data_IF_977769499304
#
_entry.id   IF_977769499304
#
_cell.length_a   1.000
_cell.length_b   1.000
_cell.length_c   1.000
_cell.angle_alpha   90.00
_cell.angle_beta   90.00
_cell.angle_gamma   90.00
#
_symmetry.space_group_name_H-M   'P 1'
#
loop_
_entity.id
_entity.type
_entity.pdbx_description
1 polymer ?
#
# COMPACT_ATOMS: atom_id res chain seq x y z
N UNK A 1 -20.97 -13.08 -1.57
CA UNK A 1 -20.44 -12.44 -2.53
C UNK A 1 -18.93 -12.52 -2.77
N UNK A 2 -18.55 -12.28 -1.88
CA UNK A 2 -16.96 -12.71 -2.17
C UNK A 2 -16.27 -14.18 -2.39
N UNK A 3 -16.83 -15.08 -1.85
CA UNK A 3 -16.62 -16.34 -1.88
C UNK A 3 -16.67 -16.25 -3.64
N UNK A 4 -17.49 -15.88 -4.52
CA UNK A 4 -18.22 -16.38 -5.91
C UNK A 4 -17.10 -15.32 -6.78
N UNK A 5 -16.35 -14.17 -5.96
CA UNK A 5 -15.69 -13.46 -6.74
C UNK A 5 -13.92 -14.35 -6.45
N UNK A 6 -14.07 -14.93 -5.81
CA UNK A 6 -12.46 -15.68 -5.75
C UNK A 6 -12.71 -16.99 -6.20
N UNK A 7 -13.79 -17.35 -6.31
CA UNK A 7 -13.99 -18.55 -7.38
C UNK A 7 -14.14 -18.02 -9.11
N UNK A 8 -14.30 -16.83 -9.36
CA UNK A 8 -13.86 -16.17 -10.69
C UNK A 8 -12.57 -15.55 -10.81
N UNK A 9 -11.82 -15.36 -9.67
CA UNK A 9 -10.26 -14.87 -9.58
C UNK A 9 -9.67 -16.48 -9.93
N UNK A 10 -9.73 -17.50 -9.63
CA UNK A 10 -9.20 -18.83 -9.56
C UNK A 10 -9.51 -19.27 -11.41
N UNK A 11 -11.02 -19.10 -11.62
CA UNK A 11 -11.41 -19.81 -12.93
C UNK A 11 -11.13 -18.77 -14.08
N UNK A 12 -10.90 -17.09 -14.17
CA UNK A 12 -10.85 -16.53 -14.71
C UNK A 12 -9.54 -16.92 -16.34
N UNK A 13 -9.51 -16.44 -17.30
CA UNK A 13 -8.38 -16.90 -18.33
C UNK A 13 -6.90 -15.59 -17.75
N UNK A 14 -6.02 -16.24 -18.03
CA UNK A 14 -5.08 -15.43 -17.71
C UNK A 14 -5.35 -13.74 -17.80
N UNK A 15 -5.82 -13.40 -18.87
CA UNK A 15 -6.10 -12.24 -19.38
C UNK A 15 -7.11 -11.46 -18.81
N UNK A 16 -8.07 -12.00 -18.27
CA UNK A 16 -9.26 -11.53 -17.21
C UNK A 16 -8.52 -11.60 -15.60
N UNK A 17 -7.48 -12.14 -15.34
CA UNK A 17 -7.38 -12.67 -14.06
C UNK A 17 -7.65 -10.71 -13.29
N UNK A 18 -6.76 -10.10 -14.07
CA UNK A 18 -6.70 -8.53 -13.08
C UNK A 18 -8.32 -7.88 -13.05
N UNK A 19 -8.97 -8.18 -13.82
CA UNK A 19 -10.28 -7.50 -13.92
C UNK A 19 -11.22 -8.49 -12.69
N UNK A 20 -11.01 -9.70 -12.59
CA UNK A 20 -11.98 -10.52 -11.67
C UNK A 20 -11.18 -9.54 -10.30
N UNK A 21 -9.85 -9.73 -10.23
CA UNK A 21 -9.34 -9.17 -8.83
C UNK A 21 -9.54 -7.75 -8.58
N UNK A 22 -9.70 -6.88 -9.70
CA UNK A 22 -10.10 -5.67 -9.23
C UNK A 22 -11.75 -5.78 -8.73
N UNK A 23 -12.53 -6.54 -9.11
CA UNK A 23 -13.86 -6.37 -8.71
C UNK A 23 -13.92 -7.36 -6.95
N UNK A 24 -12.88 -8.07 -6.52
CA UNK A 24 -12.62 -8.55 -5.74
C UNK A 24 -12.26 -7.59 -4.57
N UNK A 25 -11.26 -7.00 -5.20
CA UNK A 25 -10.61 -5.35 -3.81
C UNK A 25 -11.85 -4.27 -3.83
N UNK A 26 -12.38 -4.13 -5.14
CA UNK A 26 -13.86 -3.24 -4.94
C UNK A 26 -14.41 -3.61 -3.92
N UNK A 27 -14.57 -4.27 -3.26
CA UNK A 27 -15.62 -5.42 -2.19
C UNK A 27 -14.96 -4.61 -1.11
N UNK A 28 -13.51 -4.58 -1.08
CA UNK A 28 -12.93 -3.84 -0.10
C UNK A 28 -12.44 -2.62 0.30
N UNK A 29 -13.18 -1.87 -0.40
CA UNK A 29 -13.05 -0.41 -0.46
C UNK A 29 -14.08 0.51 0.60
N UNK A 30 -14.93 -0.50 1.16
CA UNK A 30 -15.58 0.23 2.47
C UNK A 30 -14.99 -0.09 3.49
N UNK A 31 -13.45 -0.21 3.56
CA UNK A 31 -12.93 -0.60 5.07
C UNK A 31 -11.48 0.55 4.98
N UNK A 32 -11.74 1.12 5.53
CA UNK A 32 -11.14 2.44 5.91
C UNK A 32 -9.44 2.05 6.22
N UNK A 33 -8.54 1.41 5.46
CA UNK A 33 -7.55 1.48 5.28
C UNK A 33 -7.00 1.30 3.39
N UNK A 34 -7.66 1.05 3.02
CA UNK A 34 -7.47 0.28 1.81
C UNK A 34 -7.64 1.74 0.95
N UNK A 35 -7.68 2.61 1.03
CA UNK A 35 -8.32 4.04 0.60
C UNK A 35 -6.86 4.31 -0.30
N UNK A 36 -6.21 4.76 0.71
CA UNK A 36 -4.66 5.34 0.54
C UNK A 36 -3.45 4.59 0.27
N UNK A 37 -3.51 3.63 -0.89
CA UNK A 37 -2.38 2.88 -1.53
C UNK A 37 -2.90 1.86 -2.38
N UNK A 38 -4.32 2.31 -2.68
CA UNK A 38 -4.78 2.00 -4.42
C UNK A 38 -5.22 2.74 -5.03
N UNK A 39 -4.78 3.35 -5.84
CA UNK A 39 -5.40 4.38 -6.67
C UNK A 39 -6.51 3.65 -7.47
N UNK A 40 -7.67 4.03 -7.15
CA UNK A 40 -9.22 3.57 -7.44
C UNK A 40 -9.64 3.24 -9.41
N UNK A 41 -9.01 4.55 -10.04
CA UNK A 41 -9.08 4.65 -11.08
C UNK A 41 -7.75 4.77 -12.15
N UNK A 42 -7.00 3.15 -11.81
CA UNK A 42 -6.35 2.59 -12.59
C UNK A 42 -6.72 2.62 -14.73
N UNK A 43 -7.81 2.25 -14.13
CA UNK A 43 -8.75 2.23 -15.59
C UNK A 43 -7.89 3.57 -16.25
N UNK A 44 -7.73 3.53 -17.54
CA UNK A 44 -7.51 4.37 -18.92
C UNK A 44 -5.56 5.02 -19.04
N UNK A 45 -4.83 4.59 -17.73
CA UNK A 45 -3.94 5.56 -17.38
C UNK A 45 -2.66 4.24 -17.72
N UNK A 46 -2.58 3.05 -17.67
CA UNK A 46 -2.02 1.94 -17.87
C UNK A 46 -2.53 0.59 -18.26
N UNK A 47 -1.74 -0.47 -19.45
CA UNK A 47 -2.20 -1.57 -19.29
C UNK A 47 -1.24 -2.47 -18.90
N UNK A 48 -1.25 -3.56 -18.27
CA UNK A 48 -0.41 -4.67 -17.93
C UNK A 48 -0.56 -5.41 -19.12
N UNK A 49 0.71 -5.67 -19.60
CA UNK A 49 0.71 -7.52 -20.38
C UNK A 49 2.25 -8.07 -20.18
N UNK A 50 2.31 -9.39 -20.16
CA UNK A 50 3.30 -9.91 -20.15
C UNK A 50 4.76 -9.40 -21.25
N UNK A 51 5.60 -9.86 -20.27
CA UNK A 51 6.84 -9.14 -20.92
C UNK A 51 7.64 -9.76 -22.37
N UNK A 52 7.39 -9.03 -23.40
CA UNK A 52 7.72 -10.33 -24.63
C UNK A 52 9.69 -9.78 -24.72
N UNK A 53 10.27 -10.59 -25.07
CA UNK A 53 11.56 -10.33 -25.83
C UNK A 53 12.02 -8.77 -26.23
N UNK A 54 11.11 -8.20 -27.02
CA UNK A 54 11.76 -6.94 -27.37
C UNK A 54 11.39 -6.31 -26.12
N UNK A 55 10.60 -6.21 -24.90
CA UNK A 55 10.78 -5.43 -24.24
C UNK A 55 12.01 -5.34 -23.06
N UNK A 56 12.82 -6.60 -22.93
CA UNK A 56 13.60 -6.70 -21.85
C UNK A 56 14.31 -5.68 -21.78
N UNK A 57 14.93 -5.48 -22.98
CA UNK A 57 16.13 -4.02 -22.84
C UNK A 57 14.95 -3.13 -21.78
N UNK A 58 14.37 -2.57 -21.93
CA UNK A 58 13.96 -1.54 -21.94
C UNK A 58 12.87 -1.86 -20.39
N UNK A 59 12.70 -2.93 -19.54
CA UNK A 59 12.59 -3.50 -18.42
C UNK A 59 13.96 -3.33 -17.93
N UNK A 60 15.21 -3.79 -17.99
CA UNK A 60 16.18 -3.58 -17.51
C UNK A 60 16.55 -2.07 -17.13
N UNK A 61 16.29 -1.17 -18.23
CA UNK A 61 16.25 0.06 -17.71
C UNK A 61 15.42 0.91 -16.89
N UNK A 62 14.67 0.52 -16.95
CA UNK A 62 13.35 0.92 -16.01
C UNK A 62 14.00 0.85 -14.44
N UNK A 63 14.53 -0.43 -14.64
CA UNK A 63 15.20 -0.73 -12.99
C UNK A 63 16.42 -0.56 -12.38
N UNK A 64 17.44 -0.43 -14.15
CA UNK A 64 19.01 0.55 -13.39
C UNK A 64 18.18 2.02 -12.96
N UNK A 65 17.04 2.74 -13.07
CA UNK A 65 16.41 3.78 -12.94
C UNK A 65 16.46 4.31 -11.72
N UNK A 66 15.68 2.84 -11.45
CA UNK A 66 15.09 2.97 -9.93
C UNK A 66 15.78 2.31 -8.86
N UNK A 67 16.43 1.47 -9.11
CA UNK A 67 17.09 0.43 -8.23
C UNK A 67 18.78 0.55 -8.35
N UNK A 68 19.28 1.05 -9.61
CA UNK A 68 20.55 0.76 -9.60
C UNK A 68 21.30 0.22 -10.75
N UNK A 69 22.89 -0.41 -10.77
CA UNK A 69 23.13 -1.16 -11.93
C UNK A 69 23.58 -2.84 -11.52
N UNK A 70 23.42 -2.59 -10.22
CA UNK A 70 23.62 -4.25 -9.19
C UNK A 70 22.30 -5.13 -9.59
N UNK A 71 21.15 -4.02 -9.24
CA UNK A 71 19.69 -4.68 -9.88
C UNK A 71 19.47 -5.05 -10.81
N UNK A 72 19.61 -4.19 -12.02
CA UNK A 72 19.47 -4.27 -13.16
C UNK A 72 20.56 -5.71 -13.74
N UNK A 73 21.09 -5.89 -13.34
CA UNK A 73 22.14 -7.13 -13.66
C UNK A 73 21.32 -8.54 -13.00
N UNK A 74 21.04 -8.24 -11.62
CA UNK A 74 20.12 -9.03 -10.86
C UNK A 74 18.26 -9.45 -12.49
N UNK A 75 18.05 -8.53 -12.66
CA UNK A 75 17.01 -8.26 -13.52
C UNK A 75 17.47 -9.28 -14.78
N UNK A 76 18.46 -9.11 -15.48
CA UNK A 76 18.93 -9.73 -16.69
C UNK A 76 19.16 -11.24 -16.44
N UNK A 77 19.68 -11.63 -14.69
CA UNK A 77 19.50 -12.87 -14.40
C UNK A 77 18.43 -13.59 -14.47
N UNK A 78 17.39 -12.41 -14.13
CA UNK A 78 15.96 -13.57 -13.96
C UNK A 78 15.44 -13.18 -15.09
N UNK A 79 15.47 -12.30 -16.39
CA UNK A 79 14.86 -12.47 -17.12
C UNK A 79 15.58 -13.68 -18.44
N UNK A 80 16.57 -13.92 -18.11
CA UNK A 80 17.31 -15.41 -18.99
C UNK A 80 16.76 -16.83 -18.58
N UNK A 81 16.28 -16.36 -17.60
CA UNK A 81 15.65 -17.96 -16.86
C UNK A 81 14.18 -18.04 -16.34
N UNK A 82 13.69 -16.53 -16.09
CA UNK A 82 12.25 -16.82 -16.08
C UNK A 82 11.51 -14.91 -17.04
N UNK A 83 11.64 -15.62 -17.88
CA UNK A 83 11.71 -14.17 -19.04
C UNK A 83 9.73 -14.12 -18.39
N UNK A 84 8.73 -15.18 -18.47
CA UNK A 84 7.38 -14.97 -17.97
C UNK A 84 7.24 -14.64 -16.48
N UNK A 85 7.88 -14.86 -15.64
CA UNK A 85 7.93 -14.10 -13.98
C UNK A 85 7.63 -12.25 -14.64
N UNK A 86 7.83 -11.70 -15.66
CA UNK A 86 8.32 -10.05 -15.92
C UNK A 86 6.73 -9.86 -16.46
N UNK A 87 6.75 -8.54 -15.79
CA UNK A 87 4.91 -8.09 -16.82
C UNK A 87 5.53 -6.99 -16.68
N UNK A 88 5.11 -6.16 -17.95
CA UNK A 88 5.00 -4.37 -18.54
C UNK A 88 3.69 -3.66 -18.22
N UNK A 89 4.34 -2.63 -17.86
CA UNK A 89 3.00 -1.47 -17.44
C UNK A 89 3.50 -0.52 -18.88
N UNK A 90 2.29 -0.21 -19.79
CA UNK A 90 2.38 0.23 -21.37
C UNK A 90 1.66 1.37 -20.53
N UNK A 91 1.79 2.59 -21.20
CA UNK A 91 0.64 4.10 -20.98
C UNK A 91 0.07 4.16 -21.75
N UNK A 92 -1.58 3.88 -21.42
CA UNK A 92 -2.90 3.76 -22.45
C UNK A 92 -2.58 5.46 -23.73
N UNK A 93 -1.96 6.10 -23.25
CA UNK A 93 -1.78 7.12 -24.31
C UNK A 93 -0.47 7.45 -25.10
N UNK A 94 0.49 6.77 -24.58
CA UNK A 94 1.58 6.84 -25.61
C UNK A 94 2.13 5.59 -26.08
N UNK A 95 1.89 4.57 -25.67
CA UNK A 95 2.17 2.92 -25.93
C UNK A 95 3.50 2.72 -24.92
N UNK A 96 4.06 3.57 -24.20
CA UNK A 96 5.95 3.17 -23.84
C UNK A 96 5.39 2.54 -22.65
N UNK A 97 6.54 2.05 -22.25
CA UNK A 97 6.92 1.04 -21.54
C UNK A 97 6.94 2.02 -20.17
N UNK A 98 6.15 1.99 -19.17
CA UNK A 98 6.49 2.99 -18.05
C UNK A 98 6.92 2.19 -16.52
N UNK A 99 6.41 1.12 -16.43
CA UNK A 99 6.82 0.43 -15.35
C UNK A 99 7.21 -0.61 -15.83
N UNK A 100 7.51 -1.58 -14.70
CA UNK A 100 7.23 -3.25 -14.90
C UNK A 100 7.46 -3.90 -13.50
N UNK A 101 7.38 -4.79 -13.17
CA UNK A 101 7.59 -5.83 -12.19
C UNK A 101 7.60 -7.38 -12.47
N UNK A 102 7.99 -8.21 -11.75
CA UNK A 102 8.34 -9.59 -11.50
C UNK A 102 7.58 -10.45 -10.42
N UNK A 103 7.40 -11.39 -10.66
CA UNK A 103 6.29 -12.47 -9.63
C UNK A 103 7.52 -14.00 -9.96
N UNK A 104 8.66 -13.88 -9.18
CA UNK A 104 9.58 -15.30 -9.31
C UNK A 104 9.25 -16.06 -8.97
N UNK A 105 9.01 -17.40 -9.18
CA UNK A 105 8.90 -18.53 -8.73
C UNK A 105 9.96 -19.28 -8.41
N UNK A 106 10.18 -19.94 -6.93
CA UNK A 106 11.31 -20.87 -6.42
C UNK A 106 11.11 -22.05 -6.04
N UNK A 107 11.34 -22.98 -6.75
CA UNK A 107 11.43 -24.62 -5.83
C UNK A 107 12.91 -25.10 -5.52
N UNK A 108 13.84 -24.15 -6.01
CA UNK A 108 15.16 -24.80 -5.30
C UNK A 108 16.14 -23.59 -5.61
N UNK A 109 17.27 -23.47 -4.80
CA UNK A 109 18.36 -22.38 -4.57
C UNK A 109 18.98 -21.46 -5.39
N UNK A 110 18.17 -21.58 -6.76
CA UNK A 110 18.39 -20.70 -8.37
C UNK A 110 18.36 -19.76 -7.60
N UNK A 111 19.44 -18.79 -8.15
CA UNK A 111 20.00 -16.87 -7.70
C UNK A 111 20.29 -17.01 -6.39
N UNK A 112 20.23 -17.53 -5.54
CA UNK A 112 21.05 -17.42 -3.82
C UNK A 112 22.28 -16.84 -4.31
N UNK A 113 22.98 -16.94 -4.89
CA UNK A 113 24.22 -16.55 -5.04
C UNK A 113 24.25 -15.34 -5.83
N UNK A 114 23.48 -15.10 -6.81
CA UNK A 114 23.38 -14.02 -7.61
C UNK A 114 22.39 -12.64 -6.92
N UNK A 115 21.63 -12.96 -6.37
CA UNK A 115 20.40 -12.94 -5.91
C UNK A 115 20.03 -12.25 -4.08
N UNK A 116 20.86 -11.35 -3.49
CA UNK A 116 20.57 -11.03 -2.45
C UNK A 116 19.50 -11.08 -1.03
N UNK A 117 18.47 -10.49 -2.27
CA UNK A 117 16.75 -10.89 -1.83
C UNK A 117 16.58 -12.08 -1.66
N UNK A 118 17.09 -12.96 -3.02
CA UNK A 118 16.47 -14.21 -2.72
C UNK A 118 16.82 -15.39 -1.89
N UNK A 119 18.41 -14.84 -1.55
CA UNK A 119 19.09 -15.46 -0.66
C UNK A 119 18.37 -15.34 0.83
N UNK A 120 17.65 -13.66 0.86
CA UNK A 120 17.30 -13.56 2.22
C UNK A 120 15.92 -14.38 2.27
N UNK A 121 15.38 -14.43 1.45
CA UNK A 121 14.19 -15.14 1.23
C UNK A 121 14.26 -16.53 1.61
N UNK A 122 14.86 -17.23 0.84
CA UNK A 122 15.65 -18.96 1.42
C UNK A 122 16.28 -19.07 2.76
N UNK A 123 17.02 -17.93 3.25
CA UNK A 123 17.29 -17.70 4.75
C UNK A 123 16.51 -17.81 5.79
N UNK A 124 15.01 -16.92 5.59
CA UNK A 124 13.70 -16.71 6.13
C UNK A 124 13.35 -18.45 5.83
N UNK A 125 13.10 -18.82 4.50
CA UNK A 125 12.29 -20.02 4.61
C UNK A 125 12.88 -21.69 5.82
N UNK A 126 14.24 -21.37 5.38
CA UNK A 126 14.78 -22.63 6.21
C UNK A 126 14.48 -22.16 7.57
N UNK A 127 15.17 -20.97 7.94
CA UNK A 127 14.54 -21.20 9.34
C UNK A 127 13.30 -20.95 10.06
N UNK A 128 12.43 -20.55 9.74
CA UNK A 128 10.72 -20.85 10.18
C UNK A 128 10.46 -22.03 9.35
N UNK A 129 10.12 -22.77 8.10
CA UNK A 129 9.37 -24.03 7.85
C UNK A 129 10.06 -24.19 6.27
N UNK A 130 10.67 -25.30 5.72
CA UNK A 130 11.52 -24.94 4.78
C UNK A 130 10.67 -25.98 3.69
N UNK A 131 10.59 -25.64 2.46
CA UNK A 131 9.81 -26.05 1.17
C UNK A 131 9.55 -27.95 1.37
N UNK A 132 8.82 -28.34 1.13
CA UNK A 132 8.42 -29.83 1.03
C UNK A 132 8.44 -30.27 -0.27
N UNK A 133 8.78 -31.14 -0.56
CA UNK A 133 9.15 -31.96 -1.76
C UNK A 133 7.71 -31.25 -2.88
N UNK A 134 7.60 -30.48 -4.22
CA UNK A 134 6.61 -30.34 -4.78
C UNK A 134 6.04 -28.85 -4.54
N UNK A 135 6.38 -27.87 -3.33
CA UNK A 135 6.31 -26.69 -2.90
C UNK A 135 7.19 -25.84 -3.40
N UNK A 136 6.71 -24.64 -3.96
CA UNK A 136 7.50 -23.47 -3.59
C UNK A 136 7.20 -22.00 -3.82
N UNK A 137 8.05 -21.33 -3.23
CA UNK A 137 7.90 -19.88 -2.95
C UNK A 137 8.26 -18.86 -3.74
N UNK A 138 7.30 -17.92 -3.53
CA UNK A 138 6.98 -16.84 -4.91
C UNK A 138 7.61 -15.56 -4.27
N UNK A 139 8.44 -14.70 -4.81
CA UNK A 139 8.90 -13.26 -4.72
C UNK A 139 8.54 -12.46 -5.36
N UNK A 140 7.38 -11.09 -5.12
CA UNK A 140 7.21 -10.06 -5.90
C UNK A 140 8.07 -9.52 -5.89
N UNK A 141 9.21 -9.07 -7.12
CA UNK A 141 10.34 -8.25 -6.97
C UNK A 141 9.89 -7.41 -8.47
N UNK A 142 11.23 -5.94 -8.56
CA UNK A 142 11.19 -5.30 -9.11
C UNK A 142 10.05 -4.72 -9.43
N UNK A 143 9.18 -3.94 -8.54
CA UNK A 143 8.17 -2.88 -8.82
C UNK A 143 8.42 -1.48 -8.91
N UNK A 144 8.76 -1.58 -9.83
CA UNK A 144 9.19 -0.76 -10.49
C UNK A 144 8.58 0.88 -11.21
N UNK A 145 8.28 1.54 -10.88
CA UNK A 145 7.55 2.61 -12.12
C UNK A 145 8.74 4.23 -11.64
N UNK A 146 9.72 4.51 -12.41
CA UNK A 146 10.78 5.75 -11.88
C UNK A 146 10.21 6.93 -11.13
N UNK A 147 8.83 6.96 -12.21
CA UNK A 147 8.75 8.20 -11.49
C UNK A 147 7.31 8.14 -10.17
N UNK A 148 7.01 6.82 -10.57
CA UNK A 148 5.96 6.38 -8.94
C UNK A 148 6.67 5.16 -7.85
N UNK A 149 8.16 5.36 -7.56
CA UNK A 149 9.12 4.06 -7.47
C UNK A 149 8.15 3.95 -5.56
N UNK A 150 7.51 2.53 -5.93
CA UNK A 150 6.99 1.53 -4.93
C UNK A 150 6.17 3.09 -4.04
N UNK A 151 5.51 3.50 -4.61
CA UNK A 151 4.39 4.82 -4.00
C UNK A 151 3.05 4.43 -4.74
N UNK A 152 1.72 4.37 -4.47
CA UNK A 152 0.66 4.64 -4.67
C UNK A 152 0.57 4.88 -6.13
N UNK A 153 0.30 4.17 -7.14
CA UNK A 153 -0.05 4.71 -8.61
C UNK A 153 -0.81 3.58 -9.57
N UNK A 154 -1.56 3.91 -10.72
CA UNK A 154 -1.73 2.96 -11.57
C UNK A 154 -0.76 1.47 -11.64
N UNK A 155 0.52 1.96 -12.12
CA UNK A 155 1.14 0.70 -12.13
C UNK A 155 1.24 0.01 -10.74
N UNK A 156 1.72 0.44 -9.97
CA UNK A 156 1.78 -0.26 -8.55
C UNK A 156 0.64 -1.27 -8.72
N UNK A 157 -0.60 -1.15 -8.05
CA UNK A 157 -1.59 -1.19 -7.99
C UNK A 157 -1.80 -2.47 -9.00
N UNK A 158 -1.67 -1.85 -10.33
CA UNK A 158 -2.09 -3.60 -11.51
C UNK A 158 -1.17 -4.73 -10.68
N UNK A 159 0.17 -4.08 -10.31
CA UNK A 159 1.50 -5.20 -9.69
C UNK A 159 0.45 -5.76 -8.60
N UNK A 160 0.43 -5.15 -7.46
CA UNK A 160 -0.22 -5.81 -6.37
C UNK A 160 -1.22 -6.73 -6.65
N UNK A 161 -2.38 -6.36 -7.90
CA UNK A 161 -3.46 -7.45 -7.86
C UNK A 161 -2.75 -8.02 -8.79
N UNK A 162 -1.97 -8.18 -9.49
CA UNK A 162 -1.59 -9.56 -9.83
C UNK A 162 -0.61 -10.33 -8.92
N UNK A 163 0.06 -9.91 -7.64
CA UNK A 163 0.63 -10.43 -6.98
C UNK A 163 -0.61 -11.48 -6.30
N UNK A 164 -1.75 -11.06 -6.03
CA UNK A 164 -2.73 -11.52 -5.31
C UNK A 164 -3.38 -12.19 -6.05
N UNK A 165 -3.85 -12.25 -7.48
CA UNK A 165 -3.94 -13.21 -8.62
C UNK A 165 -3.24 -14.45 -8.70
N UNK A 166 -2.01 -13.82 -8.39
CA UNK A 166 -0.94 -15.30 -8.30
C UNK A 166 -1.35 -15.88 -7.28
N UNK A 167 -1.33 -15.48 -6.33
CA UNK A 167 -1.29 -16.55 -4.96
C UNK A 167 -2.49 -16.95 -4.80
N UNK A 168 -3.84 -15.91 -5.07
CA UNK A 168 -5.53 -17.07 -5.22
C UNK A 168 -5.42 -18.28 -5.97
N UNK A 169 -4.54 -18.19 -7.39
CA UNK A 169 -4.55 -19.25 -8.06
C UNK A 169 -2.85 -20.31 -8.37
N UNK A 170 -2.14 -20.04 -6.97
CA UNK A 170 -1.20 -20.82 -7.25
C UNK A 170 -1.57 -22.10 -6.13
N UNK A 171 -1.00 -23.51 -7.29
CA UNK A 171 -0.95 -24.53 -6.37
C UNK A 171 0.36 -24.89 -5.56
N UNK A 172 0.44 -25.60 -4.40
CA UNK A 172 1.14 -25.79 -3.84
C UNK A 172 2.31 -24.67 -3.35
N UNK A 173 2.16 -23.12 -3.19
CA UNK A 173 2.48 -21.91 -2.88
C UNK A 173 2.95 -21.87 -1.06
N UNK A 174 3.73 -22.36 -0.79
CA UNK A 174 4.56 -22.73 0.63
C UNK A 174 4.53 -21.01 0.98
N UNK A 175 5.03 -20.51 0.50
CA UNK A 175 5.65 -18.85 0.72
C UNK A 175 5.68 -18.03 -0.15
N UNK A 176 5.20 -16.49 0.19
CA UNK A 176 5.13 -15.39 -0.77
C UNK A 176 5.87 -14.41 0.06
N UNK A 177 6.88 -13.54 -1.00
CA UNK A 177 7.62 -12.58 -0.41
C UNK A 177 7.14 -11.29 -1.19
N UNK A 178 6.63 -10.15 -0.40
CA UNK A 178 6.75 -9.24 -1.46
C UNK A 178 7.83 -8.04 -0.50
N UNK A 179 8.84 -7.34 -1.74
CA UNK A 179 9.71 -6.53 -1.87
C UNK A 179 9.27 -5.42 -1.76
N UNK A 180 9.78 -4.24 -0.69
CA UNK A 180 9.91 -3.42 -0.41
C UNK A 180 11.03 -2.22 -0.34
N UNK A 181 10.99 -1.49 -0.87
CA UNK A 181 12.18 -0.43 0.12
C UNK A 181 11.86 -0.15 1.65
N UNK A 182 13.31 -0.02 2.34
CA UNK A 182 13.19 -0.62 3.51
C UNK A 182 12.66 1.01 4.05
N UNK A 183 11.94 1.79 3.60
CA UNK A 183 11.38 2.83 4.67
C UNK A 183 10.46 3.45 4.98
N UNK A 184 9.91 1.77 5.15
CA UNK A 184 8.44 2.03 6.56
C UNK A 184 7.33 2.44 5.44
N UNK A 185 7.29 2.47 4.30
CA UNK A 185 5.93 3.30 3.64
C UNK A 185 5.02 1.96 3.83
N UNK A 186 5.54 1.17 3.53
CA UNK A 186 4.78 -0.60 3.49
C UNK A 186 4.27 -1.34 4.62
N UNK A 187 4.91 -0.75 5.80
CA UNK A 187 4.60 -1.78 6.63
C UNK A 187 3.01 -1.94 7.82
N UNK A 188 2.60 -0.80 7.49
CA UNK A 188 0.88 -0.69 8.23
C UNK A 188 0.01 -1.53 6.85
N UNK A 189 0.10 -1.33 6.15
CA UNK A 189 -1.03 -1.60 4.85
C UNK A 189 -0.48 -3.56 4.38
N UNK A 190 0.92 -3.68 4.12
CA UNK A 190 0.87 -5.32 4.41
C UNK A 190 1.18 -5.62 5.46
N UNK A 191 1.07 -5.44 6.90
CA UNK A 191 0.88 -6.17 8.03
C UNK A 191 -0.86 -6.50 8.42
N UNK A 192 -1.56 -5.11 7.35
CA UNK A 192 -2.80 -5.41 7.91
C UNK A 192 -2.97 -6.40 6.80
N UNK A 193 -2.60 -6.97 6.11
CA UNK A 193 -2.83 -8.06 5.16
C UNK A 193 -1.87 -9.02 5.61
N UNK A 194 -1.38 -8.91 6.67
CA UNK A 194 -0.81 -10.31 7.64
C UNK A 194 0.26 -10.62 5.93
N UNK A 195 0.57 -9.91 5.73
CA UNK A 195 1.94 -9.95 5.14
C UNK A 195 3.21 -9.13 6.11
N UNK A 196 3.91 -10.15 7.33
CA UNK A 196 4.34 -9.52 8.31
C UNK A 196 6.05 -9.58 7.72
N UNK A 197 6.69 -8.39 7.94
CA UNK A 197 8.23 -8.03 7.58
C UNK A 197 8.75 -9.43 8.43
N UNK A 198 10.19 -9.67 7.76
CA UNK A 198 11.17 -10.33 7.73
C UNK A 198 11.98 -9.65 8.47
N UNK A 199 13.21 -10.31 9.44
CA UNK A 199 14.12 -9.97 10.31
C UNK A 199 15.48 -9.19 8.79
N UNK A 200 14.92 -10.34 7.67
CA UNK A 200 16.27 -9.65 6.37
C UNK A 200 15.99 -8.54 6.74
N UNK A 201 17.06 -7.70 6.40
CA UNK A 201 17.54 -6.11 5.62
C UNK A 201 18.49 -6.48 4.38
N UNK A 202 18.16 -6.93 3.55
CA UNK A 202 19.08 -7.28 2.73
C UNK A 202 19.22 -5.79 1.68
N UNK A 203 20.72 -5.58 1.04
CA UNK A 203 21.39 -4.60 0.46
C UNK A 203 21.49 -5.06 -1.00
N UNK A 204 21.25 -4.28 -2.05
CA UNK A 204 21.55 -4.50 -3.06
C UNK A 204 22.41 -3.10 -3.83
N UNK A 205 23.73 -2.71 -4.38
CA UNK A 205 24.21 -1.71 -4.52
C UNK A 205 23.66 -0.86 -3.43
N UNK A 206 23.26 0.65 -3.17
CA UNK A 206 23.54 1.52 -2.76
C UNK A 206 21.94 1.59 -1.85
N UNK A 207 21.43 0.62 -2.12
CA UNK A 207 20.25 0.17 -1.75
C UNK A 207 19.36 -0.53 -0.56
N UNK A 208 18.55 -0.56 0.71
CA UNK A 208 18.38 -1.64 1.44
C UNK A 208 16.37 -1.86 1.25
N UNK A 209 16.04 -2.93 1.41
CA UNK A 209 15.01 -3.98 0.63
C UNK A 209 15.16 -4.38 2.13
N UNK A 210 13.19 -4.62 2.45
CA UNK A 210 12.52 -5.47 3.20
C UNK A 210 11.80 -6.22 2.70
N UNK A 211 11.55 -7.92 2.98
CA UNK A 211 10.87 -8.31 2.68
C UNK A 211 9.69 -9.18 3.46
N UNK A 212 8.35 -9.16 3.39
CA UNK A 212 7.50 -9.08 3.66
C UNK A 212 6.74 -10.46 3.44
N UNK A 213 7.07 -11.62 4.60
CA UNK A 213 6.63 -12.83 4.15
C UNK A 213 5.37 -13.08 4.85
N UNK A 214 4.59 -14.30 4.41
CA UNK A 214 3.41 -15.57 4.68
C UNK A 214 3.66 -16.83 4.42
N UNK A 215 3.50 -17.34 5.21
CA UNK A 215 3.29 -18.85 5.05
C UNK A 215 1.83 -19.29 4.86
N UNK A 216 1.63 -19.91 3.48
CA UNK A 216 0.21 -19.82 3.14
C UNK A 216 -0.12 -21.67 3.33
N UNK A 217 1.23 -21.93 4.14
CA UNK A 217 0.95 -23.70 4.69
C UNK A 217 -0.22 -23.50 5.85
N UNK A 218 0.12 -22.61 6.87
CA UNK A 218 -0.54 -22.24 8.19
C UNK A 218 -1.97 -21.89 7.89
N UNK A 219 -2.37 -20.70 6.58
CA UNK A 219 -3.74 -20.66 6.79
C UNK A 219 -4.01 -20.24 4.95
N UNK A 220 -4.44 -21.36 4.41
CA UNK A 220 -4.80 -20.72 2.88
C UNK A 220 -5.39 -19.11 2.36
N UNK A 221 -5.06 -19.38 0.99
CA UNK A 221 -5.00 -18.00 0.78
C UNK A 221 -6.75 -17.43 0.58
N UNK A 222 -7.46 -18.63 0.63
CA UNK A 222 -8.62 -18.04 0.36
C UNK A 222 -9.84 -18.13 1.82
N UNK A 223 -9.47 -18.82 2.88
CA UNK A 223 -9.78 -18.65 4.04
C UNK A 223 -8.80 -17.58 4.55
N UNK A 224 -7.95 -16.92 4.47
CA UNK A 224 -7.43 -15.81 4.58
C UNK A 224 -7.95 -14.40 4.52
N UNK A 225 -8.88 -14.92 2.85
CA UNK A 225 -9.40 -13.59 2.43
C UNK A 225 -11.19 -13.35 2.92
N UNK A 226 -11.55 -15.18 3.13
CA UNK A 226 -12.95 -14.97 3.76
C UNK A 226 -12.77 -14.40 5.57
N UNK A 227 -11.49 -14.80 5.79
CA UNK A 227 -11.51 -14.09 7.12
C UNK A 227 -11.39 -12.46 7.52
N UNK A 228 -11.09 -12.13 6.51
CA UNK A 228 -10.98 -10.39 6.22
C UNK A 228 -12.42 -10.14 6.46
N UNK A 229 -13.39 -11.09 5.24
CA UNK A 229 -14.96 -10.19 5.09
C UNK A 229 -15.46 -10.66 6.27
N UNK A 230 -14.77 -11.48 7.45
CA UNK A 230 -15.97 -11.88 8.42
C UNK A 230 -15.40 -10.28 9.41
N UNK A 231 -14.24 -10.03 9.33
CA UNK A 231 -13.67 -9.00 10.04
C UNK A 231 -14.58 -7.44 9.73
N UNK A 232 -14.87 -7.84 8.15
CA UNK A 232 -15.47 -6.39 7.67
C UNK A 232 -16.99 -6.66 7.60
N UNK A 233 -17.55 -8.49 8.02
CA UNK A 233 -18.87 -8.10 8.78
C UNK A 233 -19.22 -8.30 10.07
N UNK A 234 -18.32 -8.39 10.89
CA UNK A 234 -18.11 -8.28 11.99
C UNK A 234 -18.15 -7.32 13.05
N UNK A 235 -19.15 -5.64 12.90
CA UNK A 235 -19.11 -4.66 13.25
C UNK A 235 -20.21 -5.50 14.89
N UNK A 236 -19.05 -5.45 15.69
CA UNK A 236 -19.57 -5.67 17.40
C UNK A 236 -19.74 -7.64 17.49
N UNK A 237 -18.64 -7.76 17.64
CA UNK A 237 -19.02 -9.04 19.07
C UNK A 237 -17.30 -9.55 19.63
N UNK A 238 -17.19 -8.57 20.55
CA UNK A 238 -16.81 -9.32 22.19
C UNK A 238 -14.77 -10.19 22.02
N UNK A 239 -14.38 -9.67 22.63
CA UNK A 239 -12.70 -10.16 23.79
C UNK A 239 -11.95 -10.13 23.48
N UNK A 240 -11.11 -8.77 23.31
CA UNK A 240 -9.91 -8.29 23.90
C UNK A 240 -9.43 -8.91 25.29
N UNK A 241 -8.84 -9.93 25.25
CA UNK A 241 -7.69 -9.67 26.73
C UNK A 241 -6.76 -8.79 27.25
N UNK A 242 -7.77 -8.47 28.58
CA UNK A 242 -7.23 -6.97 28.82
C UNK A 242 -5.60 -6.87 28.90
N UNK A 243 -5.00 -5.81 28.24
CA UNK A 243 -3.91 -5.52 28.23
C UNK A 243 -3.47 -4.38 29.58
N UNK A 244 -2.68 -5.06 30.40
CA UNK A 244 -2.40 -3.78 31.32
C UNK A 244 -2.51 -2.02 31.32
N UNK A 245 -3.09 -1.60 32.23
CA UNK A 245 -2.90 0.00 32.05
C UNK A 245 -1.58 0.48 31.92
N UNK A 246 -1.04 1.11 30.77
CA UNK A 246 -0.06 1.72 30.61
C UNK A 246 0.26 2.97 31.74
N UNK A 247 1.04 3.76 31.99
CA UNK A 247 0.60 4.63 32.73
C UNK A 247 0.84 5.91 31.96
N UNK A 248 -0.51 6.84 32.36
CA UNK A 248 -1.01 8.09 31.99
C UNK A 248 0.21 8.86 32.49
N UNK A 249 0.63 9.08 31.18
CA UNK A 249 1.81 10.60 31.15
C UNK A 249 0.96 11.29 30.95
N UNK A 250 1.58 12.79 31.70
CA UNK A 250 0.84 14.37 31.29
C UNK A 250 0.54 14.54 30.13
N UNK A 251 -0.54 14.36 29.35
CA UNK A 251 -1.27 14.79 27.97
C UNK A 251 -0.36 16.39 28.08
N UNK A 252 0.26 16.84 26.74
CA UNK A 252 -0.01 18.51 26.63
C UNK A 252 -0.65 18.86 25.83
N UNK A 253 -1.53 20.43 26.85
CA UNK A 253 -2.88 20.40 25.93
C UNK A 253 -2.42 21.65 25.24
N UNK A 254 -2.46 21.67 24.22
CA UNK A 254 -1.91 22.73 23.47
C UNK A 254 -3.17 23.51 23.33
N UNK A 255 -3.14 24.84 22.92
CA UNK A 255 -4.35 25.89 22.89
C UNK A 255 -4.49 25.64 20.93
N UNK A 256 -5.47 26.08 20.39
CA UNK A 256 -6.36 26.15 19.27
C UNK A 256 -5.63 26.25 18.18
N UNK A 257 -4.51 27.67 18.34
CA UNK A 257 -3.82 28.10 17.54
C UNK A 257 -2.60 27.36 17.14
N UNK A 258 -1.80 26.31 18.61
CA UNK A 258 -0.42 25.96 18.46
C UNK A 258 -1.32 24.52 17.84
N UNK A 259 -2.69 23.82 17.71
CA UNK A 259 -3.13 22.76 17.46
C UNK A 259 -3.18 22.52 15.92
N UNK A 260 -4.03 24.19 15.64
CA UNK A 260 -3.87 24.20 14.45
C UNK A 260 -2.77 24.51 13.57
N UNK A 261 -1.51 24.82 14.05
CA UNK A 261 -0.43 24.76 12.80
C UNK A 261 0.42 24.21 13.40
N UNK A 262 -0.29 22.91 14.32
CA UNK A 262 0.88 21.38 14.65
C UNK A 262 0.52 20.14 13.49
N UNK A 263 -0.92 20.58 13.41
CA UNK A 263 -1.92 19.66 12.42
C UNK A 263 -1.19 20.39 10.52
N UNK A 264 -1.17 21.48 10.32
CA UNK A 264 -0.67 22.18 9.26
C UNK A 264 0.78 21.48 9.03
N UNK A 265 1.78 21.14 10.07
CA UNK A 265 2.99 20.95 9.78
C UNK A 265 3.14 19.74 9.99
N UNK A 266 1.76 18.64 10.38
CA UNK A 266 1.65 17.28 10.55
C UNK A 266 1.16 17.13 9.23
N UNK A 267 0.33 17.76 8.65
CA UNK A 267 0.06 17.13 6.87
C UNK A 267 0.74 17.35 6.28
N UNK A 268 2.01 18.24 6.33
CA UNK A 268 3.32 18.59 5.60
C UNK A 268 4.42 17.46 5.83
N UNK A 269 4.32 16.81 6.72
CA UNK A 269 4.98 16.45 7.29
C UNK A 269 4.48 14.92 7.11
N UNK A 270 3.14 14.26 6.38
CA UNK A 270 2.25 13.09 6.64
C UNK A 270 3.28 12.07 5.99
N UNK A 271 4.09 12.11 5.10
CA UNK A 271 5.02 10.99 4.59
C UNK A 271 6.57 10.88 5.11
N UNK A 272 6.56 11.85 6.46
CA UNK A 272 8.35 11.40 6.62
C UNK A 272 8.22 11.12 8.46
N UNK A 273 7.81 10.17 8.46
CA UNK A 273 7.67 9.50 9.86
C UNK A 273 8.57 9.99 10.95
N UNK A 274 9.64 10.53 10.48
CA UNK A 274 10.47 11.25 11.84
C UNK A 274 10.26 12.30 12.10
N UNK A 275 9.69 13.16 11.24
CA UNK A 275 9.53 14.29 11.32
C UNK A 275 7.78 14.13 11.74
N UNK A 276 7.33 13.38 11.85
CA UNK A 276 5.65 13.30 11.78
C UNK A 276 5.76 12.51 13.68
N UNK A 277 6.87 11.86 14.16
CA UNK A 277 6.77 11.62 15.21
C UNK A 277 7.72 12.71 16.20
N UNK A 278 8.01 13.59 15.54
CA UNK A 278 8.73 15.24 16.26
C UNK A 278 7.25 15.83 16.93
N UNK A 279 6.05 15.87 15.55
CA UNK A 279 5.05 16.67 16.01
C UNK A 279 4.63 16.80 17.05
N UNK A 280 4.15 17.71 17.92
CA UNK A 280 3.97 17.37 19.05
C UNK A 280 2.30 16.88 19.13
N UNK A 281 1.59 16.87 18.12
CA UNK A 281 0.08 16.39 17.97
C UNK A 281 0.81 14.19 18.27
N UNK A 282 1.91 13.87 18.23
CA UNK A 282 2.32 12.37 18.35
C UNK A 282 2.08 12.06 19.54
N UNK A 283 2.04 13.10 20.76
CA UNK A 283 2.07 13.21 22.33
C UNK A 283 0.73 13.65 22.66
N UNK A 284 -0.31 14.30 22.02
CA UNK A 284 -1.70 14.39 22.12
C UNK A 284 -2.27 13.41 22.44
N UNK A 285 -3.56 13.46 22.83
CA UNK A 285 -4.98 12.43 23.59
C UNK A 285 -5.01 11.49 22.48
N UNK A 286 -5.42 12.32 21.22
CA UNK A 286 -5.31 11.92 20.08
C UNK A 286 -5.02 10.16 19.60
N UNK A 287 -3.19 10.66 20.06
CA UNK A 287 -2.75 9.27 19.47
C UNK A 287 -2.84 8.55 20.86
N UNK A 288 -3.04 8.75 22.06
CA UNK A 288 -2.62 8.15 23.65
C UNK A 288 -3.77 7.38 24.16
N UNK A 289 -4.92 7.90 23.51
CA UNK A 289 -6.29 7.42 23.88
C UNK A 289 -6.79 6.08 22.57
N UNK A 290 -6.26 6.59 21.73
CA UNK A 290 -6.91 5.31 20.68
C UNK A 290 -5.55 4.58 20.26
N UNK A 291 -4.32 4.44 20.45
CA UNK A 291 -3.39 3.48 20.34
C UNK A 291 -3.31 3.88 18.86
N UNK A 292 -3.76 4.35 17.85
CA UNK A 292 -3.47 4.73 16.76
C UNK A 292 -2.19 5.74 16.13
N UNK A 293 -1.51 5.69 14.87
CA UNK A 293 -0.53 6.52 15.15
C UNK A 293 -0.99 7.90 14.61
N UNK A 294 0.19 9.10 14.75
CA UNK A 294 -0.49 9.82 14.50
C UNK A 294 -0.73 10.11 12.73
N UNK A 295 -0.46 9.20 11.83
CA UNK A 295 -0.20 8.78 10.72
C UNK A 295 -1.95 8.56 10.43
N UNK A 296 -2.17 7.37 10.83
CA UNK A 296 -3.62 7.06 10.93
C UNK A 296 -4.34 7.78 11.38
N UNK A 297 -4.77 9.10 12.16
CA UNK A 297 -5.65 9.56 12.86
C UNK A 297 -5.47 10.55 11.93
N UNK A 298 -4.44 11.18 10.86
CA UNK A 298 -4.32 12.17 10.22
C UNK A 298 -5.15 11.74 8.78
N UNK A 299 -4.88 10.66 8.34
CA UNK A 299 -5.84 9.67 7.07
C UNK A 299 -6.75 9.74 7.64
N UNK A 300 -7.51 9.58 8.84
CA UNK A 300 -9.03 9.23 9.10
C UNK A 300 -9.88 10.69 9.12
N UNK A 301 -9.05 12.05 9.61
CA UNK A 301 -9.37 13.42 9.21
C UNK A 301 -9.35 13.84 8.06
N UNK A 302 -8.36 13.03 7.22
CA UNK A 302 -8.88 13.62 5.89
C UNK A 302 -9.85 12.74 5.01
N UNK A 303 -10.55 11.54 5.80
CA UNK A 303 -11.20 10.65 5.12
C UNK A 303 -12.60 11.17 5.38
N UNK A 304 -12.48 11.93 6.26
CA UNK A 304 -13.82 12.53 6.78
C UNK A 304 -14.50 14.10 6.01
N UNK A 305 -13.56 14.47 5.10
CA UNK A 305 -13.80 15.38 4.42
C UNK A 305 -14.95 14.86 3.33
N UNK A 306 -14.70 13.96 2.71
CA UNK A 306 -15.58 13.00 1.82
C UNK A 306 -16.74 13.02 1.62
N UNK A 307 -17.27 13.24 3.06
CA UNK A 307 -18.88 13.39 4.12
C UNK A 307 -19.88 14.82 3.48
N UNK A 308 -18.95 15.65 3.61
CA UNK A 308 -19.06 17.44 3.13
C UNK A 308 -19.93 16.64 1.91
N UNK A 309 -20.83 17.95 1.83
CA UNK A 309 -21.52 18.21 0.27
C UNK A 309 -20.34 18.63 -0.97
N UNK A 310 -19.53 17.85 -1.75
CA UNK A 310 -18.65 18.45 -2.75
C UNK A 310 -17.60 17.89 -2.24
N UNK A 311 -17.63 16.93 -1.10
CA UNK A 311 -16.10 16.84 -0.31
C UNK A 311 -15.05 15.77 -1.34
N UNK A 312 -15.86 15.25 -2.31
CA UNK A 312 -14.71 14.43 -3.71
C UNK A 312 -13.69 15.53 -4.04
N UNK A 313 -13.70 16.91 -4.53
CA UNK A 313 -12.79 17.55 -5.19
C UNK A 313 -12.17 18.00 -3.74
N UNK A 314 -12.10 17.88 -2.87
CA UNK A 314 -11.54 18.64 -1.58
C UNK A 314 -10.31 17.23 -1.78
N UNK A 315 -11.34 16.73 -0.82
CA UNK A 315 -9.83 15.46 -1.05
C UNK A 315 -9.57 14.88 -1.81
N UNK A 316 -9.77 14.99 -2.87
CA UNK A 316 -8.60 15.36 -4.22
C UNK A 316 -7.50 15.94 -4.00
N UNK A 317 -8.16 17.27 -3.37
CA UNK A 317 -7.29 18.27 -3.58
C UNK A 317 -6.12 18.20 -2.26
N UNK A 318 -6.81 18.33 -1.31
CA UNK A 318 -5.94 17.63 0.06
C UNK A 318 -4.67 16.52 -0.27
N UNK A 319 -5.20 15.10 -0.67
CA UNK A 319 -4.34 14.08 -1.24
C UNK A 319 -3.30 14.22 -2.24
N UNK A 320 -3.77 15.29 -3.26
CA UNK A 320 -2.68 15.58 -4.02
C UNK A 320 -1.59 16.44 -3.53
N UNK A 321 -2.29 17.37 -2.69
CA UNK A 321 -1.08 18.24 -2.04
C UNK A 321 -0.22 18.01 -1.69
N UNK A 322 -0.70 16.91 -0.46
CA UNK A 322 0.16 16.86 0.49
C UNK A 322 0.70 15.37 -0.28
N UNK A 323 0.35 14.59 -1.38
CA UNK A 323 1.64 13.56 -2.30
C UNK A 323 2.96 14.19 -2.09
N UNK A 324 4.41 13.56 -2.88
CA UNK A 324 5.30 13.66 -2.78
C UNK A 324 5.30 14.50 -4.11
N UNK A 325 3.89 13.64 -5.17
CA UNK A 325 4.37 13.81 -6.64
C UNK A 325 3.57 15.88 -7.25
N UNK A 326 3.73 16.55 -6.65
CA UNK A 326 3.37 17.78 -6.66
C UNK A 326 4.43 18.47 -6.10
N UNK A 327 5.79 18.91 -6.82
CA UNK A 327 6.81 20.02 -5.50
C UNK A 327 6.24 21.24 -5.66
N UNK A 328 5.28 22.11 -5.89
CA UNK A 328 4.76 22.84 -5.30
C UNK A 328 3.17 22.61 -5.85
N UNK A 329 2.29 23.80 -4.90
CA UNK A 329 0.94 23.83 -5.15
C UNK A 329 0.46 24.44 -6.42
N UNK A 330 0.75 25.04 -7.26
CA UNK A 330 0.64 25.24 -8.50
C UNK A 330 0.80 23.86 -9.57
N UNK A 331 1.66 23.02 -9.27
CA UNK A 331 1.53 21.81 -10.75
C UNK A 331 0.91 21.24 -9.59
N UNK A 332 0.48 21.09 -8.57
CA UNK A 332 -1.16 20.15 -8.18
C UNK A 332 -2.08 20.82 -8.67
N UNK A 333 -2.35 22.24 -8.73
CA UNK A 333 -3.92 22.86 -9.45
C UNK A 333 -3.41 22.21 -11.03
N UNK A 334 -2.37 22.29 -11.41
CA UNK A 334 -1.84 22.06 -13.29
C UNK A 334 -2.50 20.49 -13.29
N UNK A 335 -2.37 19.54 -12.28
CA UNK A 335 -2.21 18.01 -12.58
C UNK A 335 -3.96 17.89 -12.29
N UNK A 336 -4.55 18.74 -11.64
CA UNK A 336 -5.90 18.39 -11.12
C UNK A 336 -6.84 19.02 -11.69
N UNK A 337 -6.56 19.66 -13.53
CA UNK A 337 -6.92 20.96 -14.24
C UNK A 337 -7.99 21.40 -13.64
N UNK A 338 -7.56 22.41 -12.61
CA UNK A 338 -7.95 23.23 -12.00
C UNK A 338 -7.39 24.54 -11.74
N UNK A 339 -7.88 25.64 -12.19
CA UNK A 339 -7.19 26.90 -11.47
C UNK A 339 -6.57 27.15 -10.37
N UNK A 340 -5.40 28.04 -10.43
CA UNK A 340 -5.16 28.15 -8.81
C UNK A 340 -6.12 28.85 -7.72
N UNK A 341 -6.73 29.13 -7.94
CA UNK A 341 -7.29 30.30 -7.12
C UNK A 341 -8.85 29.13 -6.81
N UNK A 342 -9.18 28.08 -7.68
CA UNK A 342 -10.10 27.28 -7.54
C UNK A 342 -9.55 25.99 -6.25
N UNK A 343 -8.06 25.14 -6.78
CA UNK A 343 -7.79 24.33 -5.88
C UNK A 343 -7.43 25.05 -4.21
N UNK A 344 -6.90 26.21 -4.10
CA UNK A 344 -6.76 26.81 -2.95
C UNK A 344 -7.53 27.12 -2.14
N UNK A 345 -8.67 27.57 -2.84
CA UNK A 345 -10.05 27.38 -2.11
C UNK A 345 -10.63 26.17 -1.66
N UNK A 346 -10.62 25.24 -2.37
CA UNK A 346 -10.21 23.47 -2.01
C UNK A 346 -9.64 22.94 -0.37
N UNK A 347 -8.31 23.62 -1.07
CA UNK A 347 -7.12 23.24 -0.37
C UNK A 347 -7.47 23.91 1.57
N UNK A 348 -8.15 25.24 0.99
CA UNK A 348 -7.95 25.63 2.84
C UNK A 348 -9.43 25.59 3.45
N UNK A 349 -10.29 24.94 2.75
CA UNK A 349 -11.46 24.59 3.46
C UNK A 349 -11.29 23.00 3.74
N UNK A 350 -10.61 21.83 2.95
CA UNK A 350 -10.23 20.72 3.66
C UNK A 350 -9.02 20.66 4.78
N UNK A 351 -7.97 21.55 4.87
CA UNK A 351 -7.37 21.19 5.82
C UNK A 351 -8.79 22.02 7.12
N UNK A 352 -8.98 23.20 6.91
CA UNK A 352 -9.98 23.67 7.98
C UNK A 352 -10.86 22.69 8.48
N UNK A 353 -11.29 21.69 7.52
CA UNK A 353 -12.68 20.49 8.33
C UNK A 353 -11.72 19.35 8.87
N UNK A 354 -10.31 18.99 8.29
CA UNK A 354 -9.08 17.69 8.94
C UNK A 354 -9.11 18.84 10.29
N UNK A 355 -8.49 19.86 10.56
CA UNK A 355 -8.91 20.46 12.04
C UNK A 355 -9.16 20.62 12.89
N UNK A 356 -10.73 20.69 12.15
CA UNK A 356 -11.96 20.74 13.03
C UNK A 356 -12.16 19.45 13.72
N UNK A 357 -12.16 18.50 12.66
CA UNK A 357 -12.42 17.41 13.18
C UNK A 357 -11.48 16.65 14.38
N UNK A 358 -9.95 16.90 14.23
CA UNK A 358 -9.06 16.45 15.20
C UNK A 358 -9.18 17.15 16.18
N UNK A 359 -9.75 18.88 16.42
CA UNK A 359 -9.62 19.27 17.48
C UNK A 359 -10.70 18.83 18.45
N UNK A 360 -12.23 18.42 17.41
CA UNK A 360 -13.57 18.12 18.42
C UNK A 360 -12.83 16.81 19.20
N UNK A 361 -11.66 16.03 18.19
CA UNK A 361 -11.27 14.63 18.67
C UNK A 361 -10.50 14.45 19.94
N UNK A 362 -9.53 16.16 19.80
CA UNK A 362 -8.96 16.23 21.31
C UNK A 362 -9.85 16.91 22.36
N UNK A 363 -10.92 17.23 22.30
CA UNK A 363 -11.44 18.21 23.27
C UNK A 363 -12.34 16.79 23.62
N UNK A 364 -12.66 15.83 22.97
CA UNK A 364 -13.84 14.81 23.49
C UNK A 364 -13.26 13.17 23.89
N UNK A 365 -11.66 12.96 23.64
CA UNK A 365 -11.21 11.80 23.58
C UNK A 365 -12.28 10.57 22.69
N UNK A 366 -13.21 10.80 22.23
CA UNK A 366 -13.51 10.27 21.57
C UNK A 366 -12.63 9.26 19.94
N UNK A 367 -12.67 8.21 19.49
CA UNK A 367 -12.42 7.93 17.85
C UNK A 367 -13.07 8.82 16.61
N UNK A 368 -11.98 9.06 15.91
CA UNK A 368 -13.02 9.26 14.57
C UNK A 368 -13.47 8.04 13.96
N UNK A 369 -15.15 8.55 14.09
CA UNK A 369 -15.73 8.13 13.74
C UNK A 369 -16.13 8.13 11.96
N UNK A 370 -15.63 8.13 10.65
CA UNK A 370 -16.16 7.50 9.19
C UNK A 370 -17.51 6.95 9.40
N UNK A 371 -18.84 7.75 9.09
CA UNK A 371 -20.18 7.89 8.98
C UNK A 371 -20.48 7.11 8.32
N UNK A 372 -20.75 5.53 8.02
CA UNK A 372 -21.65 4.54 7.40
C UNK A 372 -22.74 4.31 8.18
N UNK A 373 -23.41 5.14 9.00
CA UNK A 373 -24.99 4.62 9.69
C UNK A 373 -25.92 6.16 10.01
N UNK A 374 -26.27 6.08 8.64
CA UNK A 374 -27.62 7.47 8.48
C UNK A 374 -28.40 6.24 6.99
N UNK A 375 -28.98 5.13 8.07
CA UNK A 375 -29.65 4.47 7.16
C UNK A 375 -30.62 4.20 8.54
N UNK A 376 -30.98 4.40 9.75
CA UNK A 376 -31.36 3.83 10.55
C UNK A 376 -32.13 5.28 11.60
N UNK A 377 -32.86 6.02 10.66
CA UNK A 377 -34.02 6.41 11.93
C UNK A 377 -34.86 8.01 10.96
N UNK A 378 -35.87 7.81 10.74
CA UNK A 378 -36.46 8.86 10.35
C UNK A 378 -37.08 9.14 9.02
#
# INVERSE_FOLDING_TARGET
MHQYLLGRVREAPAAQMLQAVHALVYLERSVGHVLDTIDWHPDGLVRELPCAPADEMRVVELIHEAEGAESAAIARFWLDRQPEAFSVYRSTRTDDIVACSAWLRLSGPEGEDVDPVVAAAWAHAHAGTPLRAGEHMAIARFHVDPQAYQRPSASNNLAQWRVMGEIIRADHLAWSFVVMRDDGFWNGYLGHKGMMPTDARPVVGDHGYRLFARDWRTQSAVVWLAENEALLAGAGAVTSPARTPQKRGKHMVLSRPEFDTAVRDALRALWWPNELAANPLSRGRLVAETGWSLHDVLLRAIDTVLEERGGEKRHLVVTTTYSKAAPTQEAAARRLGMSFSTYRRHLTAAVKHVTDVLWSHELSGAPITVGLDRSAER
#
